data_IF_513898016672
#
_entry.id   IF_513898016672
#
_cell.length_a   1.000
_cell.length_b   1.000
_cell.length_c   1.000
_cell.angle_alpha   90.00
_cell.angle_beta   90.00
_cell.angle_gamma   90.00
#
_symmetry.space_group_name_H-M   'P 1'
#
loop_
_entity.id
_entity.type
_entity.pdbx_description
1 polymer ?
#
# COMPACT_ATOMS: atom_id res chain seq x y z
N UNK A 1 14.49 -4.42 3.99
CA UNK A 1 14.35 -5.84 3.99
C UNK A 1 14.99 -6.91 3.31
N UNK A 2 16.36 -6.26 2.76
CA UNK A 2 17.28 -7.42 1.87
C UNK A 2 18.43 -7.23 3.23
N UNK A 3 18.46 -6.74 3.70
CA UNK A 3 19.81 -7.08 5.25
C UNK A 3 19.48 -8.02 5.54
N UNK A 4 17.82 -8.28 6.03
CA UNK A 4 17.39 -9.45 7.00
C UNK A 4 18.06 -10.75 6.19
N UNK A 5 17.56 -10.58 4.94
CA UNK A 5 17.65 -11.67 3.88
C UNK A 5 19.29 -11.86 3.77
N UNK A 6 20.11 -11.22 3.39
CA UNK A 6 21.71 -11.60 3.63
C UNK A 6 21.88 -11.89 5.04
N UNK A 7 21.43 -11.48 6.00
CA UNK A 7 21.97 -12.41 7.29
C UNK A 7 21.67 -13.46 7.63
N UNK A 8 20.01 -13.81 7.53
CA UNK A 8 19.81 -15.34 7.59
C UNK A 8 20.62 -15.87 6.38
N UNK A 9 20.51 -15.56 4.95
CA UNK A 9 21.79 -16.48 4.09
C UNK A 9 23.29 -16.76 4.50
N UNK A 10 23.41 -15.63 5.56
CA UNK A 10 24.99 -15.49 5.83
C UNK A 10 26.35 -15.14 4.83
N UNK A 11 25.63 -13.86 3.79
CA UNK A 11 26.20 -13.62 2.92
C UNK A 11 27.12 -12.59 3.20
N UNK A 12 28.65 -12.95 3.06
CA UNK A 12 29.67 -12.12 3.41
C UNK A 12 29.59 -10.90 2.85
N UNK A 13 30.16 -9.71 3.14
CA UNK A 13 29.49 -8.29 2.37
C UNK A 13 30.97 -8.62 1.26
N UNK A 14 31.86 -9.01 1.05
CA UNK A 14 32.50 -9.12 -0.07
C UNK A 14 32.10 -9.90 -1.05
N UNK A 15 31.26 -10.47 -1.08
CA UNK A 15 30.66 -11.42 -1.98
C UNK A 15 29.78 -10.55 -2.93
N UNK A 16 29.64 -9.32 -3.17
CA UNK A 16 29.17 -8.73 -3.63
C UNK A 16 27.75 -9.05 -4.62
N UNK A 17 26.74 -9.58 -3.79
CA UNK A 17 25.39 -9.88 -4.12
C UNK A 17 24.52 -8.77 -4.49
N UNK A 18 24.03 -8.87 -5.94
CA UNK A 18 22.79 -8.16 -6.04
C UNK A 18 21.53 -8.34 -5.46
N UNK A 19 21.01 -7.28 -5.26
CA UNK A 19 19.96 -7.73 -4.31
C UNK A 19 18.82 -8.60 -4.60
N UNK A 20 18.73 -8.12 -6.11
CA UNK A 20 18.02 -8.95 -7.52
C UNK A 20 17.79 -10.45 -7.17
N UNK A 21 19.23 -10.84 -7.29
CA UNK A 21 20.11 -12.65 -7.42
C UNK A 21 19.24 -12.99 -5.85
N UNK A 22 19.42 -11.99 -4.78
CA UNK A 22 18.82 -12.61 -3.92
C UNK A 22 17.04 -13.02 -3.49
N UNK A 23 16.85 -12.34 -3.74
CA UNK A 23 15.26 -12.08 -3.98
C UNK A 23 14.94 -13.50 -5.26
N UNK A 24 15.49 -13.42 -6.50
CA UNK A 24 15.23 -14.75 -6.96
C UNK A 24 15.70 -16.14 -6.72
N UNK A 25 16.90 -15.91 -5.71
CA UNK A 25 17.29 -17.26 -5.42
C UNK A 25 15.98 -18.04 -4.13
N UNK A 26 15.36 -16.76 -3.19
CA UNK A 26 14.26 -17.51 -1.96
C UNK A 26 12.94 -17.29 -2.87
N UNK A 27 12.87 -16.93 -4.34
CA UNK A 27 11.44 -17.47 -5.03
C UNK A 27 10.23 -16.45 -4.18
N UNK A 28 10.29 -15.23 -3.95
CA UNK A 28 9.90 -14.29 -3.26
C UNK A 28 8.65 -13.83 -4.44
N UNK A 29 7.30 -14.10 -4.50
CA UNK A 29 6.78 -13.58 -5.30
C UNK A 29 5.78 -12.64 -4.86
N UNK A 30 6.04 -12.63 -3.76
CA UNK A 30 4.85 -11.65 -3.06
C UNK A 30 5.48 -10.72 -1.92
N UNK A 31 5.70 -9.51 -2.17
CA UNK A 31 6.38 -8.77 -0.67
C UNK A 31 5.25 -8.29 0.15
N UNK A 32 5.89 -8.62 1.52
CA UNK A 32 5.14 -7.97 2.62
C UNK A 32 4.51 -6.42 2.70
N UNK A 33 5.07 -5.95 1.95
CA UNK A 33 4.88 -4.53 1.37
C UNK A 33 3.34 -4.39 0.46
N UNK A 34 3.19 -5.13 -0.74
CA UNK A 34 1.99 -5.15 -1.35
C UNK A 34 1.14 -6.45 -0.81
N UNK A 35 0.96 -6.95 0.30
CA UNK A 35 0.19 -7.94 1.25
C UNK A 35 -0.83 -6.50 2.07
N UNK A 36 0.49 -5.52 2.72
CA UNK A 36 -0.09 -4.81 3.37
C UNK A 36 -0.95 -3.51 2.26
N UNK A 37 -0.07 -3.96 1.60
CA UNK A 37 -1.21 -2.51 1.15
C UNK A 37 -2.56 -2.84 0.06
N UNK A 38 -2.70 -4.25 -0.15
CA UNK A 38 -4.26 -4.95 -0.14
C UNK A 38 -5.07 -4.81 0.89
N UNK A 39 -4.24 -4.71 1.73
CA UNK A 39 -5.26 -5.15 3.13
C UNK A 39 -5.75 -3.63 3.32
N UNK A 40 -4.88 -2.81 3.61
CA UNK A 40 -5.20 -1.56 3.38
C UNK A 40 -6.12 -0.46 2.10
N UNK A 41 -6.22 -1.17 1.17
CA UNK A 41 -7.00 -1.08 0.49
C UNK A 41 -8.42 -1.92 0.27
N UNK A 42 -8.59 -2.90 0.64
CA UNK A 42 -9.73 -3.79 1.06
C UNK A 42 -10.18 -3.05 2.27
N UNK A 43 -9.53 -2.21 3.30
CA UNK A 43 -9.96 -1.75 4.16
C UNK A 43 -11.15 -0.47 4.20
N UNK A 44 -10.11 0.59 3.07
CA UNK A 44 -10.75 1.59 2.59
C UNK A 44 -11.94 1.24 1.74
N UNK A 45 -12.37 0.29 1.09
CA UNK A 45 -13.27 -0.25 0.61
C UNK A 45 -14.58 -0.63 1.36
N UNK A 46 -14.40 -1.15 2.19
CA UNK A 46 -15.05 -1.33 3.71
C UNK A 46 -15.53 0.05 3.72
N UNK A 47 -14.96 0.92 4.67
CA UNK A 47 -15.30 1.94 5.17
C UNK A 47 -16.20 3.02 3.94
N UNK A 48 -16.01 3.18 2.66
CA UNK A 48 -16.94 3.62 1.60
C UNK A 48 -17.92 3.36 1.41
N UNK A 49 -18.16 1.74 1.35
CA UNK A 49 -19.76 1.18 1.21
C UNK A 49 -20.16 0.94 2.80
N UNK A 50 -19.64 1.54 4.14
CA UNK A 50 -20.50 1.61 4.99
C UNK A 50 -21.41 2.60 5.16
N UNK A 51 -22.72 2.97 5.45
CA UNK A 51 -23.95 3.46 5.27
C UNK A 51 -23.58 3.93 6.93
N UNK A 52 -24.02 5.34 6.65
CA UNK A 52 -24.08 6.32 7.88
C UNK A 52 -22.56 7.27 7.93
N UNK A 53 -22.52 8.54 8.39
CA UNK A 53 -21.59 9.30 8.46
C UNK A 53 -20.32 8.79 10.05
N UNK A 54 -20.06 7.69 9.83
CA UNK A 54 -18.98 6.91 10.74
C UNK A 54 -17.98 7.84 10.81
N UNK A 55 -17.04 7.77 11.93
CA UNK A 55 -15.72 8.57 12.08
C UNK A 55 -14.77 8.18 11.44
N UNK A 56 -14.50 7.06 10.74
CA UNK A 56 -13.98 6.55 10.40
C UNK A 56 -13.75 7.28 8.70
N UNK A 57 -15.06 7.49 8.34
CA UNK A 57 -15.12 7.93 6.36
C UNK A 57 -14.83 9.85 7.42
N UNK A 58 -15.29 10.46 7.93
CA UNK A 58 -15.17 11.38 8.33
C UNK A 58 -13.15 11.71 8.61
N UNK A 59 -12.61 10.83 9.20
CA UNK A 59 -11.04 11.43 9.41
C UNK A 59 -10.37 10.67 7.80
N UNK A 60 -11.21 9.88 6.61
CA UNK A 60 -10.27 9.56 5.95
C UNK A 60 -10.66 10.76 4.85
N UNK A 61 -11.76 11.57 4.90
CA UNK A 61 -12.32 12.58 4.10
C UNK A 61 -11.51 14.12 4.56
N UNK A 62 -11.29 13.80 5.49
CA UNK A 62 -9.80 15.19 6.00
C UNK A 62 -10.80 16.01 6.31
N UNK A 63 -11.92 16.01 6.79
CA UNK A 63 -12.64 17.20 7.62
C UNK A 63 -12.23 17.16 9.32
N UNK A 64 -11.24 16.96 9.77
CA UNK A 64 -10.48 17.03 10.72
C UNK A 64 -10.03 18.31 11.20
N UNK A 65 -10.79 19.45 11.39
CA UNK A 65 -10.17 20.59 11.58
C UNK A 65 -9.14 20.66 12.65
N UNK A 66 -8.18 21.36 12.62
CA UNK A 66 -7.25 21.49 13.53
C UNK A 66 -5.40 21.66 13.38
N UNK A 67 -4.97 22.21 13.97
CA UNK A 67 -2.70 22.46 13.25
C UNK A 67 -2.77 21.28 14.04
N UNK A 68 -1.78 20.71 12.85
CA UNK A 68 -1.17 19.69 12.83
C UNK A 68 0.06 19.58 13.66
N UNK A 69 0.73 18.41 14.39
CA UNK A 69 2.32 18.47 14.68
C UNK A 69 3.06 18.56 14.12
N UNK A 70 4.12 19.61 14.10
CA UNK A 70 5.40 20.07 14.01
C UNK A 70 6.40 18.53 13.45
N UNK A 71 6.83 18.52 12.48
CA UNK A 71 7.40 17.32 11.80
C UNK A 71 6.56 16.65 10.86
N UNK A 72 7.78 15.33 10.55
CA UNK A 72 6.68 14.22 9.52
C UNK A 72 5.54 13.80 10.30
N UNK A 73 4.48 14.13 9.22
CA UNK A 73 3.28 13.42 9.55
C UNK A 73 3.45 11.80 9.28
N UNK A 74 3.11 10.96 10.23
CA UNK A 74 2.54 9.62 9.95
C UNK A 74 2.00 9.57 8.77
N UNK A 75 2.53 8.97 7.65
CA UNK A 75 1.73 8.46 6.72
C UNK A 75 0.13 8.24 6.50
N UNK A 76 -0.71 8.87 6.08
CA UNK A 76 -2.28 8.86 6.19
C UNK A 76 -2.91 7.44 5.23
N UNK A 77 -3.51 6.96 5.55
CA UNK A 77 -3.92 6.43 4.78
C UNK A 77 -4.57 6.86 3.83
N UNK A 78 -5.68 8.49 3.45
CA UNK A 78 -5.53 9.53 2.65
C UNK A 78 -4.48 9.04 1.56
N UNK A 79 -3.13 9.20 2.21
CA UNK A 79 -1.82 9.43 1.44
C UNK A 79 -1.63 8.59 0.57
N UNK A 80 -1.45 6.80 1.16
CA UNK A 80 -1.14 5.85 0.79
C UNK A 80 -2.52 5.64 -0.48
N UNK A 81 -3.63 5.92 -0.71
CA UNK A 81 -4.67 6.21 -1.38
C UNK A 81 -4.49 6.49 -2.62
N UNK A 82 -3.75 7.81 -2.47
CA UNK A 82 -3.65 9.19 -3.47
C UNK A 82 -2.21 8.64 -4.38
N UNK A 83 -1.62 7.41 -3.39
CA UNK A 83 0.11 7.34 -4.08
C UNK A 83 -0.71 5.85 -4.80
N UNK A 84 -1.95 5.33 -4.81
CA UNK A 84 -1.42 3.77 -5.53
C UNK A 84 -2.68 4.07 -6.42
N UNK A 85 -3.63 4.59 -6.77
CA UNK A 85 -4.69 5.64 -7.73
C UNK A 85 -4.25 6.97 -7.71
N UNK A 86 -3.77 7.46 -9.05
CA UNK A 86 -3.30 9.26 -9.03
C UNK A 86 -5.07 9.62 -9.32
N UNK A 87 -5.54 9.15 -8.50
CA UNK A 87 -7.24 9.90 -7.78
C UNK A 87 -7.31 10.95 -6.59
N UNK A 88 -7.63 11.49 -6.43
CA UNK A 88 -8.00 11.94 -5.52
C UNK A 88 -9.28 11.19 -4.56
N UNK A 89 -9.44 11.50 -2.79
CA UNK A 89 -10.02 11.22 -2.37
C UNK A 89 -11.05 10.62 -2.36
N UNK A 90 -11.99 11.70 -2.49
CA UNK A 90 -13.50 11.82 -3.31
C UNK A 90 -14.00 10.71 -4.21
N UNK A 91 -13.07 10.87 -5.08
CA UNK A 91 -13.20 9.89 -6.11
C UNK A 91 -13.28 8.67 -5.67
N UNK A 92 -11.82 8.27 -5.89
CA UNK A 92 -11.57 6.79 -4.91
C UNK A 92 -12.70 6.16 -3.99
N UNK A 93 -13.46 7.67 -2.93
CA UNK A 93 -14.72 6.52 -2.09
C UNK A 93 -15.54 6.31 -2.83
N UNK A 94 -16.22 7.41 -4.17
CA UNK A 94 -17.00 7.45 -5.41
C UNK A 94 -17.37 5.57 -6.23
N UNK A 95 -15.51 5.80 -6.32
CA UNK A 95 -15.53 4.31 -7.33
C UNK A 95 -15.25 3.23 -6.09
N UNK A 96 -15.28 3.14 -5.23
CA UNK A 96 -15.05 2.21 -4.03
C UNK A 96 -16.52 1.96 -3.83
N UNK A 97 -17.89 2.14 -4.20
CA UNK A 97 -19.12 2.19 -3.96
C UNK A 97 -19.45 0.89 -4.92
N UNK A 98 -18.65 0.54 -5.48
CA UNK A 98 -18.98 -0.48 -6.53
C UNK A 98 -18.05 -1.61 -6.23
N UNK A 99 -18.27 -2.47 -5.50
CA UNK A 99 -17.08 -3.98 -4.98
C UNK A 99 -16.59 -4.51 -6.36
N UNK A 100 -17.21 -4.57 -7.82
CA UNK A 100 -16.27 -5.37 -8.68
C UNK A 100 -15.49 -4.36 -9.24
N UNK A 101 -16.04 -2.68 -9.24
CA UNK A 101 -14.58 -2.30 -9.65
C UNK A 101 -14.04 -1.53 -8.59
N UNK A 102 -13.85 -1.58 -7.38
CA UNK A 102 -12.91 -1.41 -6.58
C UNK A 102 -12.22 -2.72 -6.97
N UNK A 103 -12.80 -4.07 -6.97
CA UNK A 103 -11.70 -5.34 -6.79
C UNK A 103 -10.79 -4.84 -7.79
N UNK A 104 -11.36 -4.95 -8.78
CA UNK A 104 -10.47 -4.70 -10.38
C UNK A 104 -9.91 -3.39 -9.93
N UNK A 105 -9.22 -2.45 -9.38
CA UNK A 105 -8.75 -1.29 -9.09
C UNK A 105 -6.98 -1.91 -8.17
N UNK A 106 -8.02 -2.29 -7.21
CA UNK A 106 -7.05 -3.43 -6.05
C UNK A 106 -5.84 -4.81 -6.70
N UNK A 107 -6.38 -5.38 -7.92
CA UNK A 107 -6.12 -6.39 -8.10
C UNK A 107 -5.35 -5.84 -9.21
N UNK A 108 -5.70 -4.55 -10.47
CA UNK A 108 -4.51 -3.80 -10.84
C UNK A 108 -3.38 -2.49 -9.93
N UNK A 109 -3.57 -2.48 -8.75
CA UNK A 109 -2.72 -2.06 -7.66
C UNK A 109 -1.53 -2.80 -7.23
N UNK A 110 -2.31 -4.16 -7.13
CA UNK A 110 -1.17 -5.43 -6.21
C UNK A 110 -0.84 -5.82 -7.44
N UNK A 111 -1.45 -6.26 -8.70
CA UNK A 111 -0.31 -6.61 -9.92
C UNK A 111 0.56 -5.96 -10.23
N UNK A 112 0.36 -4.09 -10.49
CA UNK A 112 1.18 -3.52 -11.31
C UNK A 112 2.67 -3.09 -10.14
N UNK A 113 2.66 -3.07 -8.45
CA UNK A 113 3.20 -3.48 -7.74
C UNK A 113 4.36 -4.37 -7.08
N UNK A 114 3.16 -5.89 -7.59
CA UNK A 114 4.05 -6.91 -7.28
C UNK A 114 5.00 -7.37 -8.45
N UNK A 115 4.64 -6.97 -9.68
CA UNK A 115 5.44 -6.86 -10.81
C UNK A 115 6.19 -5.71 -10.73
N UNK A 116 7.27 -5.23 -9.89
CA UNK A 116 8.21 -4.68 -9.89
C UNK A 116 9.30 -6.00 -10.63
N UNK A 117 9.00 -6.11 -12.33
CA UNK A 117 10.20 -6.66 -12.69
C UNK A 117 11.29 -4.92 -12.78
N UNK A 118 12.17 -5.64 -11.93
CA UNK A 118 13.74 -4.93 -11.78
C UNK A 118 14.33 -4.47 -13.33
N UNK A 119 14.02 -4.11 -14.01
CA UNK A 119 15.25 -3.82 -14.93
C UNK A 119 16.28 -2.84 -14.69
#
# INVERSE_FOLDING_TARGET
>A
MIWCWKRMLRIPWAAHRTNASILRQLKIERRLSTTCLNRILEYFGHIARRDGDNLEKIVITGKVEGKGPRGRWPIRLSDQICTAPDTKVHTALNVAQSRVKWHKIVQKVVSGRGHDSQQ
#
